data_IF_113352691957
#
_entry.id   IF_113352691957
#
_cell.length_a   1.000
_cell.length_b   1.000
_cell.length_c   1.000
_cell.angle_alpha   90.00
_cell.angle_beta   90.00
_cell.angle_gamma   90.00
#
_symmetry.space_group_name_H-M   'P 1'
#
loop_
_entity.id
_entity.type
_entity.pdbx_description
1 polymer ?
#
# COMPACT_ATOMS: atom_id res chain seq x y z
N UNK A 1 0.67 1.86 23.36
CA UNK A 1 1.05 0.65 22.62
C UNK A 1 1.25 1.23 20.96
N UNK A 2 1.98 0.77 20.07
CA UNK A 2 2.12 1.07 18.83
C UNK A 2 1.80 -0.24 17.99
N UNK A 3 0.79 -0.06 16.89
CA UNK A 3 0.60 -0.88 15.72
C UNK A 3 0.89 -0.24 14.41
N UNK A 4 1.45 -0.76 13.32
CA UNK A 4 1.89 0.09 12.28
C UNK A 4 1.79 -0.78 11.21
N UNK A 5 1.02 -0.01 10.46
CA UNK A 5 0.67 -0.64 8.91
C UNK A 5 1.30 -0.26 8.06
N UNK A 6 2.06 -0.90 6.97
CA UNK A 6 2.56 -0.07 6.03
C UNK A 6 2.34 -1.58 4.72
N UNK A 7 1.37 -1.93 4.03
CA UNK A 7 0.99 -2.63 2.99
C UNK A 7 2.07 -2.77 2.00
N UNK A 8 2.45 -1.59 1.66
CA UNK A 8 2.45 -1.63 0.17
C UNK A 8 4.07 -0.55 0.28
N UNK A 9 5.30 -0.82 0.74
CA UNK A 9 6.55 0.20 0.61
C UNK A 9 6.56 1.11 0.04
N UNK A 10 6.87 2.10 -0.14
CA UNK A 10 7.37 3.26 -0.50
C UNK A 10 8.21 3.30 -1.98
N UNK A 11 8.09 3.22 -2.75
CA UNK A 11 8.48 3.47 -4.64
C UNK A 11 9.81 4.27 -4.29
N UNK A 12 9.79 5.35 -3.30
CA UNK A 12 10.39 6.25 -3.13
C UNK A 12 11.50 5.86 -1.44
N UNK A 13 12.88 5.46 -1.53
CA UNK A 13 13.78 4.54 -0.59
C UNK A 13 14.10 5.77 0.65
N UNK A 14 13.96 7.44 0.13
CA UNK A 14 13.99 8.15 0.97
C UNK A 14 12.74 8.51 1.72
N UNK A 15 11.56 8.51 1.47
CA UNK A 15 10.13 8.29 2.00
C UNK A 15 10.02 6.77 2.82
N UNK A 16 10.80 5.92 2.44
CA UNK A 16 10.80 4.84 3.12
C UNK A 16 11.26 4.72 4.46
N UNK A 17 12.67 5.45 4.39
CA UNK A 17 13.24 5.74 5.53
C UNK A 17 12.96 6.88 6.74
N UNK A 18 12.24 7.72 6.21
CA UNK A 18 11.42 8.69 6.86
C UNK A 18 10.25 8.11 7.28
N UNK A 19 9.82 7.12 7.15
CA UNK A 19 8.50 6.78 7.48
C UNK A 19 8.75 5.51 8.58
N UNK A 20 10.40 4.61 8.49
CA UNK A 20 10.83 3.85 9.28
C UNK A 20 11.18 5.18 10.74
N UNK A 21 11.89 5.98 10.38
CA UNK A 21 12.06 7.29 10.78
C UNK A 21 10.80 7.74 12.34
N UNK A 22 9.68 7.81 11.70
CA UNK A 22 8.56 7.93 12.02
C UNK A 22 8.12 7.04 13.24
N UNK A 23 8.24 5.60 12.49
CA UNK A 23 8.09 4.60 13.80
C UNK A 23 8.90 4.37 14.96
N UNK A 24 10.28 4.41 14.32
CA UNK A 24 11.34 4.44 15.73
C UNK A 24 10.66 5.79 16.37
N UNK A 25 10.52 6.78 16.05
CA UNK A 25 9.79 8.09 17.11
C UNK A 25 8.73 7.71 17.85
N UNK A 26 8.11 7.51 17.28
CA UNK A 26 6.55 6.65 17.91
C UNK A 26 6.60 5.52 18.73
N UNK A 27 7.55 4.88 18.75
CA UNK A 27 7.94 3.23 19.59
C UNK A 27 9.09 3.78 20.49
N UNK A 28 9.53 4.66 20.84
CA UNK A 28 11.38 5.29 21.59
C UNK A 28 10.10 6.22 22.16
N UNK A 29 9.13 6.57 22.94
CA UNK A 29 7.84 7.30 23.62
C UNK A 29 7.68 6.42 24.81
N UNK A 30 8.30 6.71 25.67
CA UNK A 30 8.05 6.24 27.18
C UNK A 30 6.21 6.82 27.37
N UNK A 31 5.38 5.82 28.00
CA UNK A 31 3.95 5.97 28.14
C UNK A 31 2.57 6.84 27.12
N UNK A 32 3.82 6.14 25.85
CA UNK A 32 2.59 6.48 24.96
C UNK A 32 1.27 5.88 25.30
N UNK A 33 0.14 6.61 24.21
CA UNK A 33 -1.06 5.95 24.28
C UNK A 33 -1.55 4.83 23.14
N UNK A 34 -2.40 4.04 23.27
CA UNK A 34 -2.68 3.38 21.71
C UNK A 34 -2.19 4.15 20.52
N UNK A 35 -1.60 4.07 19.59
CA UNK A 35 -1.47 4.44 18.50
C UNK A 35 -1.35 3.56 17.51
N UNK A 36 -1.88 4.04 16.17
CA UNK A 36 -2.41 3.03 14.98
C UNK A 36 -1.37 4.12 13.52
N UNK A 37 -0.47 3.52 13.07
CA UNK A 37 0.50 4.28 12.11
C UNK A 37 0.23 3.42 10.68
N UNK A 38 -0.01 4.28 10.16
CA UNK A 38 -0.62 3.97 8.75
C UNK A 38 0.46 4.80 7.39
N UNK A 39 1.49 3.58 6.62
CA UNK A 39 1.98 4.14 5.38
C UNK A 39 1.51 4.35 4.72
N UNK A 40 1.75 4.91 3.49
CA UNK A 40 1.80 5.30 1.81
C UNK A 40 0.13 4.52 1.53
N UNK A 41 -0.95 5.73 2.17
CA UNK A 41 -1.95 5.48 2.05
C UNK A 41 -2.82 5.18 0.68
N UNK A 42 -1.96 5.99 -0.03
CA UNK A 42 -2.41 6.05 -1.51
C UNK A 42 -2.13 5.05 -2.23
N UNK A 43 -1.70 3.45 -1.58
CA UNK A 43 -1.13 2.67 -2.06
C UNK A 43 -2.63 1.40 -1.99
N UNK A 44 -3.61 1.83 -1.01
CA UNK A 44 -4.54 0.90 -0.45
C UNK A 44 -5.70 1.66 -0.10
N UNK A 45 -5.72 2.73 0.09
CA UNK A 45 -7.02 3.66 -0.02
C UNK A 45 -7.35 4.70 -0.94
N UNK A 46 -8.51 5.38 -1.06
CA UNK A 46 -8.18 6.85 -1.79
C UNK A 46 -7.45 8.10 -1.48
N UNK A 47 -7.18 8.12 0.05
CA UNK A 47 -6.17 8.83 0.50
C UNK A 47 -4.53 8.97 -0.61
N UNK A 48 -4.62 9.70 -1.04
CA UNK A 48 -2.89 9.92 -1.58
C UNK A 48 -1.99 10.56 -0.30
N UNK A 49 -2.22 10.92 0.92
CA UNK A 49 -1.21 10.54 1.95
C UNK A 49 0.03 10.11 1.97
N UNK A 50 0.61 10.35 2.38
CA UNK A 50 2.20 9.14 2.92
C UNK A 50 2.06 9.22 4.13
N UNK A 51 1.00 9.70 5.38
CA UNK A 51 0.84 9.29 6.46
C UNK A 51 -0.15 9.48 7.04
N UNK A 52 -0.97 8.33 8.14
CA UNK A 52 -1.93 8.68 9.29
C UNK A 52 -1.44 7.96 10.63
N UNK A 53 -1.85 8.93 11.61
CA UNK A 53 -1.33 8.21 12.93
C UNK A 53 -2.59 8.58 13.16
N UNK A 54 -3.30 7.65 14.55
CA UNK A 54 -4.58 7.07 14.91
C UNK A 54 -4.03 7.37 16.91
N UNK A 55 -5.20 8.38 16.89
CA UNK A 55 -4.85 8.19 18.94
C UNK A 55 -6.06 8.63 19.30
N UNK A 56 -6.39 7.81 20.78
CA UNK A 56 -7.89 8.21 21.18
C UNK A 56 -7.99 9.23 21.53
N UNK A 57 -7.46 10.75 21.72
CA UNK A 57 -7.53 11.84 21.73
C UNK A 57 -7.24 12.88 20.66
N UNK A 58 -6.87 12.38 19.30
CA UNK A 58 -6.01 13.09 18.21
C UNK A 58 -5.61 12.13 16.79
N UNK A 59 -5.53 13.02 15.64
CA UNK A 59 -5.13 11.77 14.67
C UNK A 59 -4.45 13.48 13.79
N UNK A 60 -3.47 12.16 12.95
CA UNK A 60 -2.51 13.54 12.22
C UNK A 60 -2.49 13.01 10.83
N UNK A 61 -2.89 13.89 10.09
CA UNK A 61 -2.45 13.44 8.83
C UNK A 61 -1.28 14.22 7.83
N UNK A 62 -0.08 13.16 7.60
CA UNK A 62 0.61 13.47 7.08
C UNK A 62 1.61 13.10 5.62
N UNK A 63 2.50 14.05 5.45
CA UNK A 63 3.21 14.38 3.90
C UNK A 63 4.55 14.68 4.10
N UNK A 64 5.12 12.98 3.71
CA UNK A 64 6.89 12.63 4.16
C UNK A 64 7.33 13.75 2.78
N UNK A 65 8.20 15.07 3.37
CA UNK A 65 8.97 15.29 2.66
C UNK A 65 10.52 14.83 2.68
N UNK A 66 11.37 13.84 2.50
CA UNK A 66 12.51 13.16 2.00
C UNK A 66 13.74 14.16 2.22
N UNK A 67 13.66 15.46 2.63
CA UNK A 67 14.37 16.15 2.33
C UNK A 67 14.74 17.29 3.03
N UNK A 68 15.81 18.33 3.63
CA UNK A 68 15.60 19.66 4.53
C UNK A 68 16.78 20.81 3.74
N UNK A 69 16.71 21.67 4.49
CA UNK A 69 16.86 22.63 3.78
C UNK A 69 16.20 24.44 4.59
N UNK A 70 16.44 25.17 3.74
CA UNK A 70 15.94 26.78 3.95
C UNK A 70 14.40 26.20 3.31
N UNK A 71 13.21 26.60 3.82
CA UNK A 71 11.66 26.46 3.66
C UNK A 71 11.74 27.72 3.30
N UNK A 72 11.09 28.36 2.02
CA UNK A 72 10.53 29.28 1.47
C UNK A 72 9.08 29.16 0.85
N UNK A 73 7.94 29.57 1.96
CA UNK A 73 6.56 29.88 1.35
C UNK A 73 6.43 31.15 0.62
N UNK A 74 6.15 31.29 -0.15
CA UNK A 74 5.53 32.52 -1.22
C UNK A 74 3.96 32.96 -1.00
N UNK A 75 3.35 31.98 -0.81
CA UNK A 75 1.76 31.88 -0.15
C UNK A 75 1.71 30.51 0.17
N UNK A 76 0.65 30.66 1.49
CA UNK A 76 0.84 29.45 2.35
C UNK A 76 -0.17 28.62 1.69
N UNK A 77 -1.60 29.45 0.56
CA UNK A 77 -2.58 28.52 0.76
C UNK A 77 -2.80 28.60 -1.15
N UNK A 78 -1.39 28.97 -1.64
CA UNK A 78 -1.29 28.72 -3.11
C UNK A 78 -0.11 28.69 -3.77
N UNK A 79 0.13 28.41 -4.97
CA UNK A 79 1.49 27.95 -5.30
C UNK A 79 2.63 27.25 -4.61
N UNK A 80 3.18 27.23 -5.26
CA UNK A 80 4.51 26.22 -5.01
C UNK A 80 5.60 26.72 -3.68
N UNK A 81 5.74 25.19 -3.05
CA UNK A 81 6.61 26.20 -1.51
C UNK A 81 7.93 25.65 -2.34
N UNK A 82 9.05 26.32 -1.36
CA UNK A 82 10.41 26.25 -2.29
C UNK A 82 11.21 25.42 -0.54
N UNK A 83 12.12 24.90 -0.87
CA UNK A 83 13.54 24.08 -0.38
C UNK A 83 14.54 24.61 -0.87
N UNK A 84 15.26 25.19 -0.25
CA UNK A 84 16.47 26.13 -0.56
C UNK A 84 16.23 26.61 -2.82
N UNK A 85 15.29 27.54 -2.53
CA UNK A 85 14.41 28.00 -3.72
C UNK A 85 14.50 26.99 -4.86
N UNK A 86 14.39 25.49 -4.91
CA UNK A 86 13.78 24.58 -5.41
C UNK A 86 12.29 24.01 -5.23
N UNK A 87 11.47 24.04 -5.81
CA UNK A 87 10.24 23.73 -5.79
C UNK A 87 9.88 22.34 -4.72
N UNK A 88 9.47 22.27 -3.65
CA UNK A 88 9.00 20.90 -3.04
C UNK A 88 8.74 19.81 -3.85
N UNK A 89 9.25 18.54 -4.27
CA UNK A 89 8.88 17.52 -4.62
C UNK A 89 6.95 17.21 -4.59
N UNK A 90 6.10 17.72 -4.98
CA UNK A 90 4.92 17.39 -4.69
C UNK A 90 4.61 16.00 -5.43
N UNK A 91 3.23 15.16 -4.31
CA UNK A 91 2.60 14.11 -4.76
C UNK A 91 1.51 14.75 -6.02
N UNK A 92 1.76 14.52 -7.19
CA UNK A 92 0.46 15.42 -8.26
C UNK A 92 0.28 17.02 -8.53
N UNK A 93 -0.52 17.25 -8.91
CA UNK A 93 -0.64 18.76 -8.99
C UNK A 93 -0.37 20.20 -8.22
N UNK A 94 -0.28 19.44 -7.05
CA UNK A 94 -0.23 20.49 -5.95
C UNK A 94 1.39 20.74 -4.78
N UNK A 95 2.44 21.55 -5.11
CA UNK A 95 3.62 21.57 -4.53
C UNK A 95 3.42 21.85 -3.59
N UNK A 96 2.34 22.06 -2.63
CA UNK A 96 2.27 22.46 -1.52
C UNK A 96 0.75 21.74 -0.26
N UNK A 97 1.67 21.32 0.84
CA UNK A 97 1.09 20.42 1.59
C UNK A 97 0.15 20.79 2.03
N UNK A 98 -0.11 22.22 2.75
CA UNK A 98 -1.00 22.95 2.84
C UNK A 98 -1.74 22.85 2.43
N UNK A 99 -2.20 23.35 0.84
CA UNK A 99 -3.35 22.95 0.27
C UNK A 99 -3.32 21.60 -0.06
N UNK A 100 -2.69 20.45 -0.44
CA UNK A 100 -2.70 18.97 -0.09
C UNK A 100 -3.71 18.79 0.84
N UNK A 101 -3.39 19.01 2.52
CA UNK A 101 -3.98 19.08 3.50
C UNK A 101 -5.16 19.50 3.51
N UNK A 102 -5.70 20.82 3.06
CA UNK A 102 -6.81 21.09 3.10
C UNK A 102 -7.73 20.35 1.96
N UNK A 103 -7.02 19.47 1.14
CA UNK A 103 -8.35 19.15 0.18
C UNK A 103 -8.38 17.28 0.66
N UNK A 104 -7.12 16.81 1.61
CA UNK A 104 -7.21 15.81 2.01
C UNK A 104 -8.34 15.74 3.18
N UNK A 105 -8.12 16.59 3.96
CA UNK A 105 -9.28 16.71 5.28
C UNK A 105 -10.31 15.96 4.88
N UNK A 106 -11.68 16.32 4.61
CA UNK A 106 -12.75 15.93 4.49
C UNK A 106 -12.76 14.52 3.55
N UNK A 107 -11.82 14.15 2.97
CA UNK A 107 -11.86 12.89 2.34
C UNK A 107 -11.04 11.67 3.58
N UNK A 108 -10.11 12.03 4.16
CA UNK A 108 -9.84 11.74 5.61
C UNK A 108 -11.12 10.97 6.84
N UNK A 109 -11.58 12.18 6.37
CA UNK A 109 -12.74 12.46 7.72
C UNK A 109 -13.51 11.24 6.97
N UNK A 110 -14.12 11.25 6.18
CA UNK A 110 -15.62 10.20 5.53
C UNK A 110 -14.76 8.81 6.00
N UNK A 111 -13.64 8.65 5.43
CA UNK A 111 -12.56 7.33 5.28
C UNK A 111 -12.36 6.77 7.02
N UNK A 112 -12.03 7.88 7.85
CA UNK A 112 -12.30 7.23 9.32
C UNK A 112 -13.38 7.00 9.77
N UNK A 113 -14.15 7.71 9.56
CA UNK A 113 -15.55 7.80 10.22
C UNK A 113 -16.28 6.69 9.73
N UNK A 114 -16.17 5.97 8.30
CA UNK A 114 -16.75 4.40 8.02
C UNK A 114 -15.72 3.84 8.41
N UNK A 115 -14.34 3.55 8.72
CA UNK A 115 -14.09 2.37 9.31
C UNK A 115 -13.70 2.54 10.31
N UNK A 116 -13.87 3.65 11.45
CA UNK A 116 -14.13 3.79 13.03
C UNK A 116 -15.50 3.47 13.58
N UNK A 117 -16.54 3.39 12.39
CA UNK A 117 -17.89 3.78 12.85
C UNK A 117 -18.67 4.46 13.44
N UNK A 118 -17.40 5.74 13.68
CA UNK A 118 -17.89 7.24 14.39
C UNK A 118 -18.23 8.41 13.38
N UNK A 119 -19.53 8.85 13.34
CA UNK A 119 -19.99 9.67 12.98
C UNK A 119 -18.70 11.34 12.82
N UNK A 120 -18.19 12.13 11.68
CA UNK A 120 -17.03 12.83 11.54
C UNK A 120 -17.38 14.16 12.82
N UNK A 121 -18.57 14.26 13.44
CA UNK A 121 -18.88 15.37 14.35
C UNK A 121 -18.10 14.51 15.83
N UNK A 122 -17.88 13.55 15.94
CA UNK A 122 -17.45 12.64 16.92
C UNK A 122 -16.40 12.15 17.10
N UNK A 123 -15.55 12.17 15.76
CA UNK A 123 -13.97 12.30 15.86
C UNK A 123 -12.75 13.15 16.44
N UNK A 124 -12.00 12.58 16.61
CA UNK A 124 -10.85 13.59 17.64
C UNK A 124 -10.59 15.04 16.74
N UNK A 125 -9.71 15.65 17.32
CA UNK A 125 -9.54 16.69 16.08
C UNK A 125 -8.01 16.38 15.05
N UNK A 126 -7.98 16.77 13.86
CA UNK A 126 -7.35 16.39 13.06
C UNK A 126 -6.02 17.53 13.05
N UNK A 127 -4.68 17.44 13.07
CA UNK A 127 -3.17 17.92 12.77
C UNK A 127 -2.69 17.49 11.47
N UNK A 128 -2.87 18.30 10.60
CA UNK A 128 -2.10 18.27 9.04
C UNK A 128 -0.64 18.46 9.51
N UNK A 129 0.25 17.24 9.11
CA UNK A 129 1.72 17.32 9.31
C UNK A 129 2.63 17.80 8.08
N UNK A 130 3.36 19.08 7.80
CA UNK A 130 4.66 18.89 7.11
C UNK A 130 6.04 17.99 7.66
N UNK A 131 6.25 16.88 7.50
CA UNK A 131 7.29 15.91 8.22
C UNK A 131 8.48 16.06 7.23
N UNK A 132 9.53 16.74 7.45
CA UNK A 132 11.10 16.89 6.69
C UNK A 132 11.89 15.94 6.89
N UNK A 133 12.56 15.79 6.71
CA UNK A 133 13.99 14.36 6.93
C UNK A 133 14.80 14.68 8.01
N UNK A 134 15.20 16.22 8.50
CA UNK A 134 15.90 17.24 9.18
C UNK A 134 15.05 18.30 9.76
N UNK A 135 16.00 19.17 10.82
CA UNK A 135 16.26 20.17 11.00
C UNK A 135 15.33 21.13 9.87
N UNK A 136 14.41 22.15 9.93
CA UNK A 136 14.30 22.87 8.73
C UNK A 136 14.85 24.25 9.71
N UNK A 137 15.37 25.05 7.94
CA UNK A 137 15.54 26.89 8.48
C UNK A 137 14.33 27.45 8.02
N UNK A 138 13.74 28.32 8.90
CA UNK A 138 12.16 29.14 8.00
C UNK A 138 13.04 30.21 7.26
N UNK A 139 12.35 30.57 6.03
CA UNK A 139 12.24 32.00 5.55
C UNK A 139 11.58 33.15 6.50
N UNK A 140 12.00 34.25 5.89
CA UNK A 140 11.22 35.36 6.85
C UNK A 140 10.30 35.21 6.25
N UNK A 141 9.18 35.45 7.36
CA UNK A 141 7.78 35.83 7.22
C UNK A 141 6.67 34.12 7.16
N UNK A 142 7.22 33.15 7.29
CA UNK A 142 6.93 31.46 7.42
C UNK A 142 5.28 31.93 8.60
N UNK A 143 6.18 31.74 9.66
CA UNK A 143 5.53 32.08 11.23
C UNK A 143 4.60 33.13 11.19
N UNK A 144 4.64 34.17 10.79
CA UNK A 144 3.77 35.32 10.28
C UNK A 144 2.81 34.49 9.11
N UNK A 145 3.25 33.98 8.97
CA UNK A 145 1.49 33.67 7.63
C UNK A 145 0.98 32.55 8.17
N UNK A 146 1.34 31.72 8.79
CA UNK A 146 0.83 30.32 9.66
C UNK A 146 0.02 31.03 10.80
N UNK A 147 0.91 32.23 11.65
CA UNK A 147 -0.29 32.63 12.31
C UNK A 147 -1.25 33.23 12.21
N UNK A 148 -1.29 34.03 10.94
CA UNK A 148 -2.30 34.83 10.48
C UNK A 148 -3.65 34.44 9.59
N UNK A 149 -3.31 32.94 9.23
CA UNK A 149 -3.89 32.00 8.68
C UNK A 149 -5.04 30.97 9.61
N UNK A 150 -6.41 30.77 9.74
CA UNK A 150 -7.23 30.11 10.69
C UNK A 150 -7.44 28.60 10.57
N UNK A 151 -7.32 28.45 9.14
CA UNK A 151 -7.28 26.64 8.59
C UNK A 151 -5.68 26.23 9.45
N UNK A 152 -4.94 27.01 9.66
CA UNK A 152 -3.40 26.78 9.73
C UNK A 152 -2.76 26.64 11.06
N UNK A 153 -4.07 26.96 12.04
CA UNK A 153 -3.64 26.16 13.52
C UNK A 153 -3.67 24.89 13.48
N UNK A 154 -4.36 23.77 12.83
CA UNK A 154 -4.21 22.44 12.57
C UNK A 154 -3.04 22.21 11.51
N UNK A 155 -2.39 22.60 11.51
CA UNK A 155 -1.27 22.74 10.58
C UNK A 155 0.24 22.73 10.86
N UNK A 156 0.81 22.04 11.00
CA UNK A 156 2.35 21.72 11.51
C UNK A 156 3.32 21.97 10.50
N UNK A 157 4.79 22.36 10.56
CA UNK A 157 6.18 21.78 9.95
C UNK A 157 6.98 21.35 10.94
N UNK A 158 7.00 19.97 10.82
CA UNK A 158 8.33 19.32 11.81
C UNK A 158 9.23 19.05 11.20
N UNK A 159 10.56 19.55 12.08
CA UNK A 159 11.93 19.32 11.26
C UNK A 159 12.27 18.11 11.83
N UNK A 160 11.84 16.62 11.49
CA UNK A 160 12.47 15.58 11.94
C UNK A 160 11.19 14.51 12.52
N UNK A 161 11.43 13.57 12.64
CA UNK A 161 10.64 12.88 12.87
C UNK A 161 10.49 12.37 14.28
N UNK A 162 11.50 12.57 15.27
CA UNK A 162 12.15 12.64 16.45
C UNK A 162 10.88 13.33 17.11
N UNK A 163 10.54 14.53 16.54
CA UNK A 163 9.61 15.70 17.40
C UNK A 163 8.19 15.77 17.20
N UNK A 164 7.73 14.42 16.32
CA UNK A 164 6.43 14.00 16.10
C UNK A 164 5.28 13.93 17.31
N UNK A 165 6.06 12.53 18.29
CA UNK A 165 4.93 12.41 19.02
C UNK A 165 5.33 13.50 19.88
N UNK A 166 5.89 14.44 20.41
CA UNK A 166 5.95 15.44 21.01
C UNK A 166 5.21 16.67 20.71
N UNK A 167 4.59 16.27 19.52
CA UNK A 167 2.91 17.57 18.93
C UNK A 167 1.91 16.77 19.45
N UNK A 168 1.62 15.48 18.58
CA UNK A 168 0.62 14.41 18.77
C UNK A 168 0.04 15.01 20.51
N UNK A 169 1.17 14.80 21.21
CA UNK A 169 0.47 15.19 22.85
C UNK A 169 0.18 16.60 23.19
N UNK A 170 0.69 17.49 22.35
CA UNK A 170 0.05 18.60 22.42
C UNK A 170 -1.36 18.83 21.75
N UNK A 171 -1.42 18.19 21.20
CA UNK A 171 -3.02 17.80 20.47
C UNK A 171 -4.29 17.69 20.99
N UNK A 172 -3.47 15.89 21.78
CA UNK A 172 -3.81 15.18 22.54
C UNK A 172 -4.68 15.38 24.16
N UNK A 173 -4.31 17.07 24.12
CA UNK A 173 -5.05 17.80 25.42
C UNK A 173 -5.89 18.53 25.43
N UNK A 174 -6.76 18.07 24.45
CA UNK A 174 -8.44 18.91 24.49
C UNK A 174 -9.03 17.69 24.00
N UNK A 175 -10.29 17.51 25.25
CA UNK A 175 -11.50 16.91 25.42
C UNK A 175 -11.54 15.68 25.57
N UNK A 176 -12.00 15.08 25.88
CA UNK A 176 -12.43 13.52 25.69
C UNK A 176 -13.14 12.92 24.63
N UNK A 177 -12.22 12.41 23.39
CA UNK A 177 -13.20 11.62 22.63
C UNK A 177 -13.64 10.67 22.50
N UNK A 178 -14.52 10.03 22.02
CA UNK A 178 -15.12 8.71 22.30
C UNK A 178 -14.59 7.25 21.59
N UNK A 179 -13.46 7.45 20.96
CA UNK A 179 -12.27 6.61 20.70
C UNK A 179 -11.50 5.91 21.81
N UNK A 180 -12.37 4.35 22.09
CA UNK A 180 -11.06 3.81 22.90
C UNK A 180 -9.93 3.22 22.90
N UNK A 181 -8.81 2.96 23.54
CA UNK A 181 -7.47 2.44 23.25
C UNK A 181 -8.15 1.01 22.67
N UNK A 182 -8.83 0.27 22.99
CA UNK A 182 -9.27 -1.36 22.99
C UNK A 182 -10.14 -1.03 21.22
N UNK A 183 -10.69 -0.53 21.08
CA UNK A 183 -11.28 -0.12 19.95
C UNK A 183 -9.85 0.10 18.79
N UNK A 184 -9.19 1.16 19.17
CA UNK A 184 -7.98 1.42 18.42
C UNK A 184 -7.25 0.46 17.82
N UNK A 185 -7.20 -0.28 18.87
CA UNK A 185 -6.08 -1.57 18.59
C UNK A 185 -6.45 -2.69 17.66
N UNK A 186 -7.90 -2.91 17.98
CA UNK A 186 -8.52 -3.80 17.38
C UNK A 186 -8.73 -3.45 16.19
N UNK A 187 -8.56 -2.12 15.93
CA UNK A 187 -9.07 -2.07 14.22
C UNK A 187 -7.45 -1.64 13.82
N UNK A 188 -6.56 -1.09 14.08
CA UNK A 188 -5.29 -1.73 13.78
C UNK A 188 -4.95 -3.01 14.05
N UNK A 189 -5.05 -4.03 14.10
CA UNK A 189 -4.93 -5.43 14.30
C UNK A 189 -5.67 -5.73 13.02
N UNK A 190 -6.81 -5.16 12.35
CA UNK A 190 -8.14 -5.55 11.75
C UNK A 190 -6.94 -5.06 10.77
N UNK A 191 -6.98 -3.97 10.71
CA UNK A 191 -6.01 -3.31 9.29
C UNK A 191 -4.52 -4.14 9.08
N UNK A 192 -3.77 -4.79 9.85
CA UNK A 192 -2.81 -5.64 10.45
C UNK A 192 -2.78 -6.76 9.38
N UNK A 193 -3.97 -7.36 9.57
CA UNK A 193 -4.35 -8.51 9.39
C UNK A 193 -5.41 -9.18 8.06
N UNK A 194 -6.16 -7.76 7.81
CA UNK A 194 -6.75 -7.91 6.59
C UNK A 194 -5.54 -7.80 5.51
N UNK A 195 -5.73 -8.89 4.54
CA UNK A 195 -5.21 -9.35 2.95
C UNK A 195 -5.77 -8.37 2.14
N UNK A 196 -4.92 -7.33 1.75
CA UNK A 196 -4.94 -6.03 1.38
C UNK A 196 -5.03 -6.29 -0.05
N UNK A 197 -6.44 -6.97 -1.03
CA UNK A 197 -6.31 -6.85 -2.06
C UNK A 197 -6.28 -5.64 -2.04
N UNK A 198 -5.06 -4.98 -3.24
CA UNK A 198 -5.25 -3.59 -3.40
C UNK A 198 -6.34 -3.57 -4.02
N UNK A 199 -7.03 -1.71 -3.43
CA UNK A 199 -8.35 -1.01 -3.64
C UNK A 199 -8.26 -0.65 -5.07
N UNK A 200 -8.03 -1.69 -6.08
CA UNK A 200 -8.67 -1.58 -7.54
C UNK A 200 -10.13 -1.49 -7.61
N UNK A 201 -10.66 -0.49 -6.74
CA UNK A 201 -12.19 -0.69 -6.92
C UNK A 201 -12.67 -0.42 -8.11
N UNK A 202 -13.86 -1.74 -8.25
CA UNK A 202 -14.65 -2.42 -9.49
C UNK A 202 -14.25 -1.80 -10.58
N UNK A 203 -13.16 -2.06 -11.72
CA UNK A 203 -12.45 -1.21 -12.70
C UNK A 203 -13.64 -0.29 -13.08
N UNK A 204 -13.26 1.23 -12.93
CA UNK A 204 -14.69 2.55 -12.95
C UNK A 204 -15.18 2.13 -14.80
N UNK A 205 -16.56 2.67 -14.77
CA UNK A 205 -16.52 2.20 -16.49
C UNK A 205 -15.82 3.16 -17.63
N UNK A 206 -15.15 4.30 -17.19
CA UNK A 206 -14.45 4.92 -17.80
C UNK A 206 -12.94 4.19 -17.94
N UNK A 207 -12.31 3.69 -17.41
CA UNK A 207 -11.15 2.77 -17.24
C UNK A 207 -11.38 1.41 -18.30
N UNK A 208 -12.64 1.03 -17.73
CA UNK A 208 -13.29 -0.38 -18.43
C UNK A 208 -13.74 0.16 -20.06
N UNK A 209 -13.41 1.63 -20.61
CA UNK A 209 -13.76 1.75 -21.96
C UNK A 209 -12.59 2.37 -22.06
N UNK A 210 -11.39 3.20 -21.69
CA UNK A 210 -10.40 2.94 -21.61
C UNK A 210 -9.52 1.85 -22.56
N UNK A 211 -9.75 0.62 -21.40
CA UNK A 211 -8.75 -0.36 -21.55
C UNK A 211 -9.28 -1.09 -23.09
N UNK A 212 -11.16 -1.60 -23.12
CA UNK A 212 -11.50 -1.69 -24.45
C UNK A 212 -10.94 -0.75 -25.38
N UNK A 213 -10.95 0.46 -25.26
CA UNK A 213 -10.72 1.33 -26.44
C UNK A 213 -9.08 0.74 -26.93
N UNK A 214 -8.46 0.59 -25.46
CA UNK A 214 -6.87 0.59 -26.21
C UNK A 214 -6.88 -1.15 -26.63
N UNK A 215 -7.77 -2.01 -26.24
CA UNK A 215 -7.42 -3.12 -26.77
C UNK A 215 -8.34 -3.21 -27.98
N UNK A 216 -8.97 -2.06 -28.44
CA UNK A 216 -9.44 -1.56 -30.58
C UNK A 216 -8.63 -1.19 -31.14
N UNK A 217 -7.95 -0.11 -29.94
CA UNK A 217 -6.67 0.34 -30.76
C UNK A 217 -5.66 -0.43 -31.32
N UNK A 218 -5.33 -1.52 -30.38
CA UNK A 218 -4.15 -2.02 -30.48
C UNK A 218 -4.74 -3.40 -31.56
N UNK A 219 -5.86 -3.94 -31.28
CA UNK A 219 -6.06 -4.83 -32.10
C UNK A 219 -6.42 -4.02 -33.67
N UNK A 220 -7.00 -3.04 -33.81
CA UNK A 220 -6.40 -2.02 -35.26
C UNK A 220 -5.38 -2.15 -35.84
N UNK A 221 -4.09 -2.12 -34.94
CA UNK A 221 -2.50 -1.82 -35.14
C UNK A 221 -2.12 -3.50 -35.13
N UNK A 222 -2.98 -4.35 -34.61
CA UNK A 222 -2.94 -5.89 -35.10
C UNK A 222 -3.45 -6.62 -36.45
N UNK A 223 -3.97 -5.38 -36.95
CA UNK A 223 -4.69 -6.14 -38.46
C UNK A 223 -6.30 -6.58 -37.95
N UNK A 224 -6.57 -6.82 -36.61
CA UNK A 224 -7.61 -7.65 -36.49
C UNK A 224 -9.27 -7.17 -36.85
N UNK A 225 -9.06 -6.27 -37.74
CA UNK A 225 -10.19 -5.57 -38.26
C UNK A 225 -11.23 -6.06 -39.31
N UNK A 226 -10.25 -7.28 -40.14
CA UNK A 226 -10.73 -7.79 -41.13
C UNK A 226 -11.00 -9.29 -40.63
N UNK A 227 -11.77 -9.85 -39.37
CA UNK A 227 -11.79 -11.07 -39.40
C UNK A 227 -13.85 -11.12 -39.89
N UNK A 228 -13.89 -11.00 -40.56
CA UNK A 228 -15.71 -11.78 -41.25
C UNK A 228 -16.19 -12.20 -40.54
N UNK A 229 -17.55 -12.10 -39.95
CA UNK A 229 -18.42 -13.03 -39.40
C UNK A 229 -18.15 -13.95 -39.64
N UNK A 230 -18.34 -15.59 -38.90
CA UNK A 230 -18.07 -16.83 -39.43
C UNK A 230 -19.11 -17.19 -40.38
N UNK A 231 -18.69 -17.22 -41.51
CA UNK A 231 -19.79 -18.13 -42.38
C UNK A 231 -20.36 -19.50 -41.49
N UNK A 232 -21.54 -20.27 -41.99
CA UNK A 232 -22.20 -21.32 -41.49
C UNK A 232 -21.27 -22.41 -42.04
N UNK A 233 -20.47 -23.69 -40.76
CA UNK A 233 -20.13 -24.71 -40.87
C UNK A 233 -20.91 -25.35 -41.86
N UNK A 234 -19.85 -25.77 -43.21
CA UNK A 234 -20.54 -26.32 -44.10
C UNK A 234 -19.73 -26.94 -45.45
N UNK A 235 -18.34 -26.44 -45.42
CA UNK A 235 -17.44 -26.89 -46.83
C UNK A 235 -16.03 -26.64 -46.28
N UNK A 236 -15.07 -27.92 -46.36
CA UNK A 236 -13.52 -27.44 -46.46
C UNK A 236 -13.02 -27.23 -47.73
N UNK A 237 -12.39 -26.01 -47.31
CA UNK A 237 -11.48 -25.54 -48.46
C UNK A 237 -10.13 -26.25 -48.57
N UNK A 238 -9.91 -26.20 -50.74
CA UNK A 238 -8.87 -27.24 -50.08
C UNK A 238 -7.53 -26.74 -49.94
N UNK A 239 -7.41 -25.61 -49.51
CA UNK A 239 -6.04 -24.70 -48.97
C UNK A 239 -6.03 -24.04 -47.28
N UNK A 240 -6.68 -25.03 -46.83
CA UNK A 240 -7.03 -24.15 -45.42
C UNK A 240 -5.63 -24.83 -44.39
N UNK A 241 -5.60 -26.31 -44.89
CA UNK A 241 -4.51 -26.71 -43.79
C UNK A 241 -3.16 -26.43 -44.75
N UNK A 242 -3.23 -25.54 -45.60
CA UNK A 242 -1.88 -24.97 -46.14
C UNK A 242 -1.27 -23.49 -45.50
N UNK A 243 -2.47 -23.05 -45.26
CA UNK A 243 -2.31 -21.86 -44.52
C UNK A 243 -2.28 -22.31 -43.07
N UNK A 244 -2.88 -23.30 -42.38
CA UNK A 244 -2.54 -23.73 -41.00
C UNK A 244 -1.20 -24.15 -40.63
N UNK A 245 -0.74 -24.96 -42.03
CA UNK A 245 0.92 -25.10 -41.53
C UNK A 245 1.51 -23.61 -41.51
N UNK A 246 1.53 -23.14 -42.04
CA UNK A 246 2.60 -22.08 -42.61
C UNK A 246 2.16 -20.74 -41.50
N UNK A 247 0.84 -20.73 -41.04
CA UNK A 247 1.10 -20.17 -39.53
C UNK A 247 1.29 -20.75 -38.66
N UNK A 248 1.50 -21.92 -38.47
CA UNK A 248 2.29 -22.84 -37.13
C UNK A 248 3.28 -22.73 -37.49
N UNK A 249 4.03 -22.73 -38.19
CA UNK A 249 5.49 -22.16 -38.70
C UNK A 249 5.69 -21.14 -38.64
N UNK A 250 5.27 -19.51 -38.64
CA UNK A 250 5.34 -18.59 -37.70
C UNK A 250 5.56 -18.19 -36.74
N UNK A 251 4.46 -18.96 -35.98
CA UNK A 251 4.42 -19.14 -34.51
C UNK A 251 5.33 -19.96 -34.18
N UNK A 252 6.08 -21.07 -34.64
CA UNK A 252 7.43 -21.39 -34.09
C UNK A 252 8.45 -20.44 -34.06
N UNK A 253 8.71 -19.98 -35.29
CA UNK A 253 9.48 -19.06 -35.28
C UNK A 253 9.63 -17.68 -34.64
N UNK A 254 8.66 -17.11 -34.33
CA UNK A 254 8.17 -16.19 -33.25
C UNK A 254 8.40 -16.75 -32.22
N UNK A 255 8.08 -18.00 -31.60
CA UNK A 255 8.59 -18.36 -30.04
C UNK A 255 10.00 -18.71 -30.30
N UNK A 256 10.89 -19.03 -31.40
CA UNK A 256 12.20 -19.28 -31.44
C UNK A 256 12.80 -18.07 -31.13
N UNK A 257 12.37 -16.73 -31.83
CA UNK A 257 12.61 -15.21 -31.76
C UNK A 257 12.29 -14.99 -29.84
N UNK A 258 11.36 -15.11 -29.50
CA UNK A 258 10.87 -14.57 -28.45
C UNK A 258 12.03 -15.54 -27.09
N UNK A 259 12.17 -16.59 -27.08
CA UNK A 259 13.24 -17.60 -26.39
C UNK A 259 14.54 -17.33 -27.15
N UNK A 260 15.09 -16.89 -27.50
CA UNK A 260 16.67 -16.25 -28.06
C UNK A 260 16.59 -15.13 -27.86
N UNK A 261 15.60 -13.83 -27.30
CA UNK A 261 15.71 -12.68 -26.68
C UNK A 261 16.00 -12.66 -25.27
N UNK A 262 14.82 -13.70 -24.71
CA UNK A 262 14.83 -13.76 -23.31
C UNK A 262 16.65 -14.50 -22.68
N UNK A 263 16.95 -15.22 -23.88
CA UNK A 263 18.58 -16.07 -23.16
C UNK A 263 19.44 -14.95 -23.79
N UNK A 264 19.36 -13.84 -24.94
CA UNK A 264 20.15 -12.73 -24.73
C UNK A 264 20.36 -11.67 -23.70
N UNK A 265 18.62 -11.14 -23.05
CA UNK A 265 18.84 -10.41 -21.81
C UNK A 265 19.09 -11.15 -20.78
N UNK A 266 19.05 -12.50 -20.20
CA UNK A 266 19.56 -13.14 -19.38
C UNK A 266 20.83 -12.67 -19.22
N UNK A 267 21.52 -13.17 -20.27
CA UNK A 267 22.98 -13.05 -20.93
C UNK A 267 23.97 -11.94 -20.48
N UNK A 268 23.10 -10.70 -20.66
CA UNK A 268 23.14 -9.31 -20.85
C UNK A 268 23.17 -8.76 -19.51
N UNK A 269 22.07 -9.38 -18.52
CA UNK A 269 21.98 -9.06 -17.09
C UNK A 269 23.30 -10.11 -16.38
N UNK A 270 23.59 -11.03 -16.57
CA UNK A 270 24.74 -11.23 -16.07
C UNK A 270 25.87 -10.97 -16.46
N UNK A 271 26.34 -10.25 -17.16
CA UNK A 271 27.15 -9.58 -17.89
C UNK A 271 27.56 -8.23 -16.99
N UNK A 272 26.39 -7.90 -16.92
CA UNK A 272 26.12 -6.52 -16.00
C UNK A 272 26.29 -6.73 -14.11
N UNK A 273 26.08 -8.13 -13.83
CA UNK A 273 26.12 -8.47 -12.20
C UNK A 273 27.52 -8.58 -12.57
N UNK A 274 28.00 -9.05 -13.30
CA UNK A 274 29.78 -9.85 -13.38
C UNK A 274 30.69 -8.09 -13.27
N UNK A 275 30.50 -7.60 -13.77
CA UNK A 275 31.11 -5.95 -14.25
C UNK A 275 31.04 -5.86 -12.70
N UNK A 276 29.65 -5.72 -12.34
CA UNK A 276 29.55 -4.72 -10.96
C UNK A 276 29.93 -5.55 -9.44
N UNK A 277 30.35 -6.70 -9.87
CA UNK A 277 30.73 -7.70 -8.58
C UNK A 277 32.63 -7.61 -9.22
N UNK A 278 32.93 -6.94 -10.25
CA UNK A 278 34.71 -6.70 -10.12
C UNK A 278 35.02 -5.29 -9.27
N UNK A 279 33.82 -4.45 -10.10
CA UNK A 279 33.79 -2.74 -9.49
C UNK A 279 34.26 -2.97 -7.79
N UNK A 280 33.16 -3.46 -7.08
CA UNK A 280 32.80 -3.64 -5.70
C UNK A 280 33.99 -4.59 -5.14
N UNK A 281 34.82 -5.81 -6.05
CA UNK A 281 35.96 -5.99 -5.27
C UNK A 281 37.27 -5.24 -5.60
N UNK A 282 37.11 -3.97 -6.70
CA UNK A 282 38.30 -2.92 -6.84
C UNK A 282 37.98 -2.00 -5.58
N UNK A 283 36.65 -1.85 -5.48
CA UNK A 283 36.92 -1.01 -4.24
C UNK A 283 37.03 -0.97 -2.90
N UNK A 284 36.95 -2.80 -2.40
CA UNK A 284 37.08 -3.48 -1.22
C UNK A 284 38.40 -2.99 -1.70
N UNK A 285 39.56 -3.49 -2.44
CA UNK A 285 41.04 -3.58 -2.52
C UNK A 285 41.30 -2.13 -2.09
N UNK A 286 40.89 -1.36 -2.81
CA UNK A 286 41.28 0.54 -2.49
C UNK A 286 41.32 0.86 -1.10
N UNK A 287 39.46 0.21 -0.27
CA UNK A 287 39.21 0.27 1.19
C UNK A 287 40.70 -0.39 1.49
N UNK A 288 41.02 -1.26 1.97
CA UNK A 288 41.85 -2.23 2.27
C UNK A 288 43.00 -1.77 2.49
N UNK A 289 43.93 -1.16 1.26
CA UNK A 289 44.93 0.08 1.06
C UNK A 289 44.76 1.47 1.64
N UNK A 290 43.64 1.73 2.26
CA UNK A 290 43.35 3.02 2.96
C UNK A 290 43.39 3.10 4.56
N UNK A 291 43.52 1.68 5.18
CA UNK A 291 43.75 1.58 6.41
C UNK A 291 43.05 1.55 7.76
N UNK A 292 42.23 1.03 7.75
CA UNK A 292 41.41 0.44 8.66
C UNK A 292 41.85 -0.33 10.03
N UNK A 293 41.77 -0.42 11.58
CA UNK A 293 42.38 -1.32 12.08
C UNK A 293 42.73 -2.58 11.73
N UNK A 294 43.36 -3.01 12.52
CA UNK A 294 43.37 -4.93 12.53
C UNK A 294 42.16 -5.36 12.92
N UNK A 295 42.15 -4.64 14.09
CA UNK A 295 40.98 -5.53 15.23
C UNK A 295 39.47 -4.98 14.50
N UNK A 296 39.41 -3.91 13.84
CA UNK A 296 37.61 -3.45 12.77
C UNK A 296 37.87 -4.96 12.17
N UNK A 297 38.79 -5.23 11.33
CA UNK A 297 38.78 -5.96 9.91
C UNK A 297 38.53 -7.37 10.66
N UNK A 298 39.10 -7.32 11.56
CA UNK A 298 38.38 -9.18 12.54
C UNK A 298 37.04 -9.16 12.70
N UNK A 299 36.72 -8.12 13.42
CA UNK A 299 35.11 -8.19 13.66
C UNK A 299 34.01 -8.37 12.32
N UNK A 300 34.49 -7.40 11.15
CA UNK A 300 34.18 -7.77 9.46
C UNK A 300 34.28 -8.67 9.01
N UNK A 301 35.53 -9.29 9.17
CA UNK A 301 35.41 -10.52 8.87
C UNK A 301 34.72 -11.83 8.80
N UNK A 302 34.23 -11.92 10.70
CA UNK A 302 33.76 -12.60 11.15
C UNK A 302 31.90 -12.38 10.83
N UNK A 303 31.88 -11.26 10.40
CA UNK A 303 30.16 -10.76 10.01
C UNK A 303 29.84 -11.12 8.71
N UNK A 304 30.78 -11.03 8.00
CA UNK A 304 30.77 -11.67 6.43
C UNK A 304 30.63 -13.01 6.01
N UNK A 305 31.62 -13.62 7.21
CA UNK A 305 31.88 -15.24 6.92
C UNK A 305 29.93 -15.62 7.38
N UNK A 306 29.54 -15.01 8.65
CA UNK A 306 28.20 -15.09 8.85
C UNK A 306 27.15 -14.86 8.26
N UNK A 307 26.94 -13.99 7.23
CA UNK A 307 26.58 -13.41 6.45
C UNK A 307 26.25 -14.18 4.84
N UNK A 308 27.56 -14.63 4.84
CA UNK A 308 27.95 -15.62 3.55
C UNK A 308 27.57 -16.69 4.04
N UNK A 309 27.26 -17.47 5.50
CA UNK A 309 26.62 -18.25 5.62
C UNK A 309 25.07 -18.54 5.27
N UNK A 310 24.92 -17.54 6.07
CA UNK A 310 23.31 -17.27 5.71
C UNK A 310 22.55 -16.75 4.35
N UNK A 311 23.58 -16.38 3.72
CA UNK A 311 23.19 -16.57 2.17
C UNK A 311 23.75 -17.74 1.15
N UNK A 312 24.01 -18.46 1.89
CA UNK A 312 24.21 -20.24 1.36
C UNK A 312 23.02 -21.00 1.55
N UNK A 313 22.65 -20.87 2.93
CA UNK A 313 20.97 -21.50 3.42
C UNK A 313 20.20 -21.05 2.70
N UNK A 314 19.56 -19.60 2.69
CA UNK A 314 19.01 -19.20 2.01
C UNK A 314 18.47 -19.48 0.46
N UNK A 315 19.83 -19.47 -0.73
CA UNK A 315 19.59 -19.80 -1.63
C UNK A 315 19.63 -21.40 -1.66
N UNK A 316 20.04 -22.51 -1.02
CA UNK A 316 19.62 -23.94 -0.70
C UNK A 316 18.10 -24.47 0.06
N UNK A 317 17.71 -23.20 0.70
CA UNK A 317 16.04 -23.56 0.73
C UNK A 317 15.34 -23.03 -0.53
N UNK A 318 15.90 -21.69 -1.39
CA UNK A 318 15.33 -21.33 -2.31
C UNK A 318 15.16 -22.24 -3.38
N UNK A 319 16.33 -23.27 -3.57
CA UNK A 319 16.37 -24.02 -4.68
C UNK A 319 15.98 -25.05 -4.27
N UNK A 320 15.73 -25.38 -3.11
CA UNK A 320 14.79 -26.69 -2.40
C UNK A 320 13.07 -26.44 -2.73
N UNK A 321 12.57 -25.35 -2.24
CA UNK A 321 11.48 -25.16 -2.56
C UNK A 321 11.11 -24.87 -4.03
N UNK A 322 12.12 -24.40 -5.21
CA UNK A 322 11.88 -24.22 -6.44
C UNK A 322 11.38 -25.73 -7.16
N UNK A 323 12.47 -26.84 -6.35
CA UNK A 323 12.41 -28.31 -6.86
C UNK A 323 10.99 -28.77 -6.85
N UNK A 324 10.11 -28.39 -5.47
CA UNK A 324 8.62 -28.80 -5.12
C UNK A 324 8.35 -28.16 -5.76
N UNK A 325 8.17 -26.79 -6.30
CA UNK A 325 7.47 -26.24 -6.75
C UNK A 325 7.20 -26.92 -8.50
N UNK A 326 8.47 -27.39 -9.12
CA UNK A 326 8.47 -28.08 -10.62
C UNK A 326 7.79 -29.16 -10.31
N UNK A 327 7.94 -29.78 -8.82
CA UNK A 327 7.84 -31.11 -9.25
C UNK A 327 5.98 -31.03 -8.84
N UNK A 328 5.62 -30.31 -8.02
CA UNK A 328 3.76 -29.64 -8.17
C UNK A 328 3.10 -29.54 -9.36
N UNK A 329 4.42 -29.32 -10.61
CA UNK A 329 4.05 -28.49 -11.46
C UNK A 329 4.22 -29.69 -12.87
N UNK A 330 4.74 -30.41 -12.21
CA UNK A 330 5.07 -32.18 -13.16
C UNK A 330 3.56 -32.58 -12.81
N UNK A 331 3.35 -33.37 -11.86
CA UNK A 331 2.01 -33.79 -11.22
C UNK A 331 0.24 -33.12 -11.34
N UNK A 332 0.44 -31.62 -11.75
CA UNK A 332 -0.66 -31.30 -12.23
C UNK A 332 -0.79 -31.02 -14.42
N UNK A 333 1.13 -30.75 -14.51
CA UNK A 333 1.23 -31.38 -15.94
C UNK A 333 0.33 -32.98 -16.07
N UNK A 334 0.63 -33.94 -15.06
CA UNK A 334 0.30 -35.21 -15.27
C UNK A 334 -1.59 -35.07 -15.58
N UNK A 335 -1.57 -34.80 -13.98
CA UNK A 335 -3.21 -34.64 -14.06
C UNK A 335 -4.01 -34.04 -15.27
N UNK A 336 -3.61 -32.87 -15.66
CA UNK A 336 -4.13 -32.09 -17.41
C UNK A 336 -4.23 -32.94 -18.31
N UNK A 337 -2.93 -34.08 -18.29
CA UNK A 337 -2.95 -34.68 -19.47
C UNK A 337 -3.79 -36.30 -19.71
N UNK A 338 -4.17 -36.21 -17.92
CA UNK A 338 -5.31 -37.81 -18.01
C UNK A 338 -6.79 -37.47 -18.13
N UNK A 339 -6.91 -35.57 -18.06
CA UNK A 339 -8.37 -35.74 -18.85
C UNK A 339 -8.45 -35.20 -20.12
N UNK A 340 -7.57 -35.49 -20.98
CA UNK A 340 -8.04 -35.40 -22.77
C UNK A 340 -8.40 -36.34 -22.68
N UNK A 341 -9.11 -37.18 -22.35
CA UNK A 341 -9.22 -38.50 -22.64
C UNK A 341 -11.05 -39.07 -22.71
N UNK A 342 -11.90 -37.82 -21.96
CA UNK A 342 -13.41 -38.24 -22.38
C UNK A 342 -13.97 -37.35 -23.41
N UNK A 343 -13.92 -38.67 -24.37
CA UNK A 343 -14.64 -37.82 -26.12
C UNK A 343 -16.08 -38.40 -25.86
N UNK A 344 -16.51 -37.21 -26.41
CA UNK A 344 -18.33 -36.77 -26.33
C UNK A 344 -18.88 -38.31 -25.87
N UNK A 345 -19.74 -38.17 -25.08
CA UNK A 345 -20.16 -39.35 -24.89
C UNK A 345 -21.62 -38.87 -23.69
N UNK A 346 -23.19 -38.77 -23.92
CA UNK A 346 -23.63 -38.07 -22.34
C UNK A 346 -24.90 -39.82 -22.88
N UNK A 347 -24.85 -39.56 -21.64
CA UNK A 347 -26.06 -40.72 -20.93
C UNK A 347 -26.75 -40.11 -19.77
N UNK A 348 -28.02 -40.02 -19.72
CA UNK A 348 -28.78 -38.98 -19.68
C UNK A 348 -28.73 -39.17 -17.32
N UNK A 349 -29.04 -37.50 -16.82
CA UNK A 349 -28.60 -37.68 -15.37
C UNK A 349 -29.91 -38.09 -14.50
N UNK A 350 -29.59 -39.29 -13.84
CA UNK A 350 -30.30 -39.88 -12.15
C UNK A 350 -30.61 -38.44 -11.31
N UNK A 351 -31.55 -38.28 -10.71
CA UNK A 351 -31.95 -37.28 -9.59
C UNK A 351 -31.69 -37.85 -8.61
N UNK A 352 -31.09 -36.94 -7.62
CA UNK A 352 -31.49 -37.13 -5.99
C UNK A 352 -30.09 -36.37 -5.84
N UNK A 353 -30.58 -35.10 -4.58
CA UNK A 353 -31.69 -35.09 -3.94
C UNK A 353 -31.51 -34.17 -2.87
N UNK A 354 -32.33 -32.92 -2.97
CA UNK A 354 -31.61 -32.18 -1.95
C UNK A 354 -32.24 -31.71 -0.32
N UNK A 355 -31.54 -32.29 0.34
CA UNK A 355 -32.08 -32.94 1.65
C UNK A 355 -31.76 -31.57 2.95
N UNK A 356 -32.83 -30.72 3.42
CA UNK A 356 -32.78 -29.45 4.05
C UNK A 356 -32.20 -30.14 5.42
N UNK A 357 -31.49 -29.47 5.96
CA UNK A 357 -31.38 -29.67 7.24
C UNK A 357 -31.64 -28.16 7.97
N UNK A 358 -32.79 -28.49 8.56
CA UNK A 358 -33.39 -27.37 9.64
C UNK A 358 -33.21 -28.21 10.99
N UNK A 359 -32.53 -26.86 11.52
CA UNK A 359 -32.58 -27.02 13.24
C UNK A 359 -33.40 -26.54 13.90
N UNK A 360 -33.77 -27.03 15.27
CA UNK A 360 -35.67 -26.26 15.03
C UNK A 360 -35.20 -25.32 16.71
N UNK A 361 -36.51 -24.93 16.26
CA UNK A 361 -36.94 -23.68 17.71
C UNK A 361 -38.04 -24.61 18.76
N UNK A 362 -37.50 -23.44 19.91
CA UNK A 362 -38.23 -23.99 21.30
C UNK A 362 -39.71 -23.44 20.90
N UNK A 363 -40.65 -23.27 21.55
CA UNK A 363 -41.57 -23.17 21.80
C UNK A 363 -42.13 -22.40 23.31
N UNK A 364 -43.09 -21.20 23.81
CA UNK A 364 -42.77 -20.57 24.83
C UNK A 364 -44.26 -20.77 25.71
N UNK A 365 -43.48 -20.34 27.11
CA UNK A 365 -44.71 -20.31 27.93
C UNK A 365 -44.55 -19.62 29.02
N UNK A 366 -44.75 -18.86 30.16
CA UNK A 366 -46.06 -17.97 30.00
C UNK A 366 -46.50 -16.65 31.43
N UNK A 367 -47.30 -15.98 31.58
CA UNK A 367 -47.61 -15.09 32.49
C UNK A 367 -46.04 -14.23 33.35
N UNK A 368 -46.37 -13.24 34.06
CA UNK A 368 -47.34 -12.59 34.46
C UNK A 368 -46.93 -11.02 34.55
N UNK A 369 -47.63 -9.93 34.15
CA UNK A 369 -48.94 -9.46 34.44
C UNK A 369 -48.43 -8.07 35.76
N UNK A 370 -48.60 -6.91 35.35
CA UNK A 370 -48.61 -5.31 35.89
C UNK A 370 -47.16 -4.97 36.57
N UNK A 371 -47.36 -3.41 36.71
CA UNK A 371 -48.10 -2.21 36.35
C UNK A 371 -46.98 -1.19 36.93
N UNK A 372 -47.63 0.18 36.32
CA UNK A 372 -47.97 1.31 37.06
C UNK A 372 -46.78 1.92 36.91
N UNK A 373 -46.53 3.47 35.84
CA UNK A 373 -46.75 4.78 35.92
C UNK A 373 -46.20 5.35 37.05
N UNK A 374 -45.01 6.35 37.35
CA UNK A 374 -44.70 7.68 37.71
C UNK A 374 -44.46 8.40 36.64
N UNK A 375 -44.05 10.39 36.21
CA UNK A 375 -45.09 11.27 37.01
C UNK A 375 -44.80 12.05 37.35
N UNK A 376 -44.20 13.26 36.08
CA UNK A 376 -43.37 14.33 36.88
C UNK A 376 -43.23 15.02 38.33
N UNK A 377 -41.77 15.45 37.97
CA UNK A 377 -41.56 17.13 38.89
C UNK A 377 -40.40 17.58 37.54
N UNK A 378 -40.45 18.70 37.61
CA UNK A 378 -39.79 20.01 38.11
C UNK A 378 -40.35 20.39 39.40
N UNK A 379 -38.72 21.25 40.17
CA UNK A 379 -39.09 22.22 40.42
C UNK A 379 -36.88 22.50 40.72
N UNK A 380 -36.50 23.56 40.15
CA UNK A 380 -36.79 25.07 40.38
C UNK A 380 -36.28 25.42 41.71
N UNK A 381 -35.25 26.06 41.37
CA UNK A 381 -34.82 26.90 42.93
C UNK A 381 -33.23 26.40 43.32
N UNK A 382 -32.17 27.32 43.83
CA UNK A 382 -31.65 29.03 43.55
C UNK A 382 -30.64 29.04 43.40
N UNK A 383 -30.39 29.99 43.56
CA UNK A 383 -28.95 31.34 44.07
C UNK A 383 -27.94 30.33 45.50
N UNK A 384 -26.83 30.41 45.08
CA UNK A 384 -26.31 31.69 45.62
C UNK A 384 -25.17 32.91 45.25
#
# INVERSE_FOLDING_TARGET
>A
MLVSVLPVPFADAARQRQYEAVRAALRAEEDAPATVLLGNLGAFTPLPADLLVVQPMGWALGVLIPHAGRLTVPALAYGTWLLDEQPLPGRGETDNPFAQYQQLLPLALAWLSEHLHLPENELPPCLGVALFEAPLTFGPGIEAQLHRHPAARAFELVGGAAQLPGRLRQQSAAEASSLTEEELLEWGEYLANEPYISHNQGIPETLAGWLTQNLRQLGRWLGAEDIPADPPYGAPLPDQHLRDQQEQARLQQLRQELQAELHQQRQEAAAREAARTQELAALRQQLAQTGLSATERQAEQHAKAALEEALRTARAELASRNHELDARIQQLGQLIQQLPGASLGVPAAPAIGSAVARRPTPRPAAAATRARSFRRLRRESARH
#
